data_IF_729489905014
#
_entry.id   IF_729489905014
#
_cell.length_a   1.000
_cell.length_b   1.000
_cell.length_c   1.000
_cell.angle_alpha   90.00
_cell.angle_beta   90.00
_cell.angle_gamma   90.00
#
_symmetry.space_group_name_H-M   'P 1'
#
loop_
_entity.id
_entity.type
_entity.pdbx_description
1 polymer ?
#
# COMPACT_ATOMS: atom_id res chain seq x y z
N UNK A 1 4.30 -17.91 -13.17
CA UNK A 1 5.74 -18.37 -12.80
C UNK A 1 6.55 -16.68 -13.52
N UNK A 2 7.45 -16.84 -14.76
CA UNK A 2 7.99 -15.41 -15.10
C UNK A 2 7.56 -14.14 -14.95
N UNK A 3 6.39 -13.68 -14.85
CA UNK A 3 5.92 -12.33 -14.40
C UNK A 3 5.68 -12.47 -12.92
N UNK A 4 5.33 -13.43 -11.95
CA UNK A 4 5.49 -13.06 -10.81
C UNK A 4 6.95 -13.13 -10.13
N UNK A 5 8.27 -13.78 -10.26
CA UNK A 5 9.27 -14.08 -10.52
C UNK A 5 9.44 -12.21 -10.62
N UNK A 6 9.12 -12.15 -11.83
CA UNK A 6 9.79 -10.52 -12.47
C UNK A 6 9.19 -9.41 -11.15
N UNK A 7 8.26 -9.83 -11.10
CA UNK A 7 7.43 -8.72 -10.44
C UNK A 7 8.30 -9.02 -8.64
N UNK A 8 8.24 -9.67 -8.07
CA UNK A 8 8.86 -9.75 -7.07
C UNK A 8 10.58 -9.55 -7.21
N UNK A 9 11.10 -9.83 -7.73
CA UNK A 9 12.60 -8.91 -8.41
C UNK A 9 12.55 -7.11 -8.62
N UNK A 10 11.39 -6.97 -8.85
CA UNK A 10 11.22 -5.54 -9.33
C UNK A 10 11.07 -4.95 -7.94
N UNK A 11 9.73 -5.41 -6.93
CA UNK A 11 9.43 -5.16 -6.15
C UNK A 11 11.09 -5.09 -4.79
N UNK A 12 11.62 -6.27 -5.17
CA UNK A 12 12.36 -6.02 -4.38
C UNK A 12 13.59 -5.43 -4.56
N UNK A 13 14.16 -4.71 -5.81
CA UNK A 13 15.01 -3.69 -5.99
C UNK A 13 14.39 -2.03 -5.78
N UNK A 14 12.97 -1.86 -6.10
CA UNK A 14 12.29 -0.29 -6.12
C UNK A 14 12.18 -0.05 -4.61
N UNK A 15 12.04 -1.26 -3.51
CA UNK A 15 12.40 -1.05 -2.09
C UNK A 15 14.08 -0.50 -1.14
N UNK A 16 14.76 -1.06 -2.50
CA UNK A 16 15.91 -0.19 -2.01
C UNK A 16 16.41 1.17 -2.13
N UNK A 17 15.29 1.85 -3.06
CA UNK A 17 15.49 3.07 -3.52
C UNK A 17 15.29 3.95 -1.80
N UNK A 18 15.76 4.87 -1.97
CA UNK A 18 16.06 5.52 -0.91
C UNK A 18 14.82 6.12 -0.48
N UNK A 19 14.11 6.90 -1.45
CA UNK A 19 13.25 7.49 -1.55
C UNK A 19 11.46 6.79 -1.41
N UNK A 20 12.24 5.36 -1.13
CA UNK A 20 10.65 4.21 -0.81
C UNK A 20 10.90 4.40 0.82
N UNK A 21 11.73 4.19 1.75
CA UNK A 21 11.63 4.03 3.26
C UNK A 21 11.24 5.34 3.67
N UNK A 22 10.20 4.59 4.96
CA UNK A 22 9.38 5.80 5.22
C UNK A 22 9.92 5.76 6.88
N UNK A 23 10.16 6.29 7.41
CA UNK A 23 10.44 6.60 8.84
C UNK A 23 8.90 7.24 9.56
N UNK A 24 8.57 5.80 10.27
CA UNK A 24 7.36 6.30 10.51
C UNK A 24 7.08 7.09 11.98
N UNK A 25 7.76 7.20 12.23
CA UNK A 25 8.37 8.15 14.03
C UNK A 25 8.48 9.31 13.72
N UNK A 26 9.00 9.84 12.29
CA UNK A 26 9.51 11.10 12.07
C UNK A 26 8.53 11.48 11.17
N UNK A 27 7.64 10.83 10.27
CA UNK A 27 6.59 10.79 9.54
C UNK A 27 5.51 11.03 10.38
N UNK A 28 5.12 10.48 11.56
CA UNK A 28 4.16 10.91 12.20
C UNK A 28 4.07 11.82 13.13
N UNK A 29 5.42 12.32 13.55
CA UNK A 29 5.08 13.48 14.08
C UNK A 29 5.18 14.54 13.35
N UNK A 30 5.80 14.59 12.36
CA UNK A 30 5.42 15.83 11.02
C UNK A 30 4.28 15.92 10.33
N UNK A 31 3.40 14.92 10.28
CA UNK A 31 2.52 15.12 9.79
C UNK A 31 1.11 15.09 10.51
N UNK A 32 1.08 15.26 12.27
CA UNK A 32 0.22 15.27 12.98
C UNK A 32 0.86 16.30 13.86
N UNK A 33 1.67 17.16 13.53
CA UNK A 33 2.18 18.32 14.70
C UNK A 33 1.47 19.42 14.94
N UNK A 34 0.26 19.95 13.64
CA UNK A 34 -0.39 20.86 14.16
C UNK A 34 -2.08 19.96 14.85
N UNK A 35 -1.78 19.22 14.75
CA UNK A 35 -2.79 18.48 15.43
C UNK A 35 -2.70 18.05 17.20
N UNK A 36 -1.46 17.79 17.29
CA UNK A 36 -1.17 17.24 18.58
C UNK A 36 0.08 17.91 19.39
N UNK A 37 0.30 17.85 20.48
CA UNK A 37 1.21 18.04 21.31
C UNK A 37 2.56 17.26 21.96
N UNK A 38 3.86 17.76 22.44
CA UNK A 38 4.66 17.02 22.82
C UNK A 38 4.15 15.92 23.75
N UNK A 39 3.18 16.02 24.36
CA UNK A 39 2.73 14.78 25.59
C UNK A 39 1.68 13.85 24.66
N UNK A 40 1.58 14.44 23.63
CA UNK A 40 1.06 12.94 22.61
C UNK A 40 1.42 12.17 22.12
N UNK A 41 2.85 12.69 21.90
CA UNK A 41 3.64 11.90 21.20
C UNK A 41 3.91 10.75 21.47
N UNK A 42 4.79 10.20 22.59
CA UNK A 42 4.69 9.02 22.98
C UNK A 42 3.42 7.61 22.67
N UNK A 43 2.39 8.38 22.99
CA UNK A 43 0.75 7.53 22.53
C UNK A 43 0.59 7.30 21.10
N UNK A 44 1.27 8.75 20.21
CA UNK A 44 1.37 8.93 18.65
C UNK A 44 2.04 7.70 18.63
N UNK A 45 3.24 7.43 19.07
CA UNK A 45 4.18 6.53 18.25
C UNK A 45 3.96 4.94 18.79
N UNK A 46 3.77 4.70 20.02
CA UNK A 46 3.13 3.16 20.63
C UNK A 46 1.56 2.64 20.28
N UNK A 47 0.80 4.00 20.51
CA UNK A 47 -0.69 3.35 19.96
C UNK A 47 -0.95 3.91 19.11
N UNK A 48 -0.20 5.03 18.16
CA UNK A 48 -0.97 4.85 16.46
C UNK A 48 -2.03 5.92 16.34
N UNK A 49 -2.01 6.63 15.80
CA UNK A 49 -2.47 7.80 15.45
C UNK A 49 -4.23 7.60 15.88
N UNK A 50 -4.59 6.55 15.37
CA UNK A 50 -6.37 6.06 15.81
C UNK A 50 -6.59 6.37 17.22
N UNK A 51 -5.66 6.30 18.04
CA UNK A 51 -5.98 6.47 19.28
C UNK A 51 -6.43 7.42 19.97
N UNK A 52 -5.59 8.71 19.27
CA UNK A 52 -5.79 10.02 19.62
C UNK A 52 -6.39 10.93 18.96
N UNK A 53 -7.04 10.55 17.63
CA UNK A 53 -7.43 11.38 16.36
C UNK A 53 -8.70 10.73 15.82
N UNK A 54 -9.92 11.48 15.46
CA UNK A 54 -10.87 11.32 14.80
C UNK A 54 -10.70 11.06 13.59
N UNK A 55 -11.65 10.01 12.64
CA UNK A 55 -11.62 9.06 11.37
C UNK A 55 -11.39 10.46 10.37
N UNK A 56 -12.03 11.61 10.52
CA UNK A 56 -12.10 12.84 10.11
C UNK A 56 -10.48 13.51 9.92
N UNK A 57 -10.28 13.36 10.62
CA UNK A 57 -8.64 14.20 11.34
C UNK A 57 -7.64 13.21 10.43
N UNK A 58 -8.05 12.38 10.51
CA UNK A 58 -6.58 10.88 9.99
C UNK A 58 -7.34 10.89 8.23
N UNK A 59 -8.37 11.48 8.14
CA UNK A 59 -9.10 11.48 6.43
C UNK A 59 -8.12 13.06 5.61
N UNK A 60 -8.76 13.62 6.38
CA UNK A 60 -7.80 14.52 6.25
C UNK A 60 -6.60 14.91 5.69
N UNK A 61 -5.60 14.41 6.45
CA UNK A 61 -4.47 14.25 6.97
C UNK A 61 -3.83 13.35 5.39
N UNK A 62 -4.50 12.10 5.50
CA UNK A 62 -4.48 10.91 4.50
C UNK A 62 -4.71 11.72 3.00
N UNK A 63 -5.77 12.85 2.52
CA UNK A 63 -5.94 13.38 1.31
C UNK A 63 -5.13 14.56 1.20
N UNK A 64 -4.55 15.10 2.32
CA UNK A 64 -3.03 15.64 2.22
C UNK A 64 -1.89 15.04 1.54
N UNK A 65 -1.85 13.64 2.23
CA UNK A 65 -0.41 13.13 1.75
C UNK A 65 -0.50 12.58 0.15
N UNK A 66 -2.00 12.02 -0.05
CA UNK A 66 -2.28 11.69 -1.38
C UNK A 66 -1.53 12.90 -2.39
N UNK A 67 -2.25 14.09 -2.33
CA UNK A 67 -2.01 15.02 -2.98
C UNK A 67 -0.22 15.89 -2.93
N UNK A 68 0.04 15.64 -1.76
CA UNK A 68 1.67 15.66 -2.25
C UNK A 68 2.82 14.71 -2.88
N UNK A 69 2.54 13.79 -2.65
CA UNK A 69 3.01 12.62 -3.08
C UNK A 69 2.62 12.64 -4.65
N UNK A 70 1.48 12.55 -4.75
CA UNK A 70 0.74 12.73 -6.25
C UNK A 70 1.41 13.94 -7.21
N UNK A 71 2.03 15.15 -6.50
CA UNK A 71 2.40 16.34 -7.09
C UNK A 71 3.75 16.21 -7.20
N UNK A 72 4.37 15.69 -6.33
CA UNK A 72 6.10 15.15 -6.01
C UNK A 72 6.43 14.33 -7.01
N UNK A 73 5.85 12.95 -7.28
CA UNK A 73 5.85 12.04 -8.54
C UNK A 73 5.25 12.24 -9.31
N UNK A 74 4.59 13.24 -9.90
CA UNK A 74 4.56 14.17 -11.39
C UNK A 74 5.18 15.16 -11.77
N UNK A 75 6.31 15.87 -11.00
CA UNK A 75 7.25 16.87 -11.16
C UNK A 75 8.62 15.80 -12.04
N UNK A 76 9.46 16.67 -12.80
CA UNK A 76 10.58 16.39 -13.31
C UNK A 76 11.45 15.25 -13.05
N UNK A 77 11.69 14.11 -13.23
CA UNK A 77 12.48 12.52 -12.44
C UNK A 77 13.38 13.05 -11.28
N UNK A 78 12.38 13.24 -9.75
CA UNK A 78 12.98 12.83 -8.78
C UNK A 78 14.38 11.53 -8.51
N UNK A 79 14.01 10.95 -9.09
CA UNK A 79 14.75 9.53 -9.41
C UNK A 79 16.58 10.01 -9.73
N UNK A 80 16.41 11.10 -10.91
CA UNK A 80 17.68 11.31 -11.68
C UNK A 80 19.04 12.11 -11.07
N UNK A 81 18.70 12.29 -9.86
CA UNK A 81 19.40 13.15 -8.86
C UNK A 81 20.13 12.70 -7.73
N UNK A 82 19.40 11.04 -7.37
CA UNK A 82 19.59 9.92 -6.06
C UNK A 82 20.91 9.60 -6.44
N UNK A 83 21.96 9.80 -5.48
CA UNK A 83 23.07 9.28 -5.03
C UNK A 83 23.29 7.66 -5.67
N UNK A 84 23.50 6.89 -6.31
CA UNK A 84 23.47 5.27 -6.36
C UNK A 84 22.07 5.41 -7.94
N UNK A 85 21.94 6.50 -8.55
CA UNK A 85 21.15 6.44 -9.61
C UNK A 85 20.33 5.37 -10.57
N UNK A 86 19.48 4.65 -11.00
CA UNK A 86 19.25 3.78 -11.72
C UNK A 86 20.44 2.49 -12.53
N UNK A 87 21.82 2.12 -11.93
CA UNK A 87 22.11 0.49 -11.70
C UNK A 87 21.31 -0.22 -11.44
N UNK A 88 19.95 -0.32 -11.72
CA UNK A 88 19.30 -1.41 -11.31
C UNK A 88 19.78 -3.03 -11.78
N UNK A 89 20.31 -3.88 -11.86
CA UNK A 89 20.56 -5.16 -12.19
C UNK A 89 19.06 -5.69 -13.07
N UNK A 90 18.25 -5.16 -13.26
CA UNK A 90 17.11 -5.05 -14.10
C UNK A 90 16.62 -4.11 -14.95
N UNK A 91 16.71 -4.61 -16.41
CA UNK A 91 15.97 -3.42 -17.25
C UNK A 91 14.55 -2.90 -16.75
N UNK A 92 14.68 -2.55 -15.89
CA UNK A 92 13.33 -1.58 -15.14
C UNK A 92 13.34 0.13 -15.80
N UNK A 93 12.68 0.53 -16.94
CA UNK A 93 12.39 1.61 -17.02
C UNK A 93 12.20 2.71 -15.94
N UNK A 94 13.05 3.84 -16.01
CA UNK A 94 13.49 4.88 -15.47
C UNK A 94 12.47 5.20 -14.52
N UNK A 95 11.39 5.70 -15.66
CA UNK A 95 9.60 6.41 -15.25
C UNK A 95 9.22 5.22 -14.30
N UNK A 96 8.75 3.79 -14.56
CA UNK A 96 8.37 3.09 -14.34
C UNK A 96 8.73 2.59 -12.71
N UNK A 97 10.10 2.40 -12.39
CA UNK A 97 10.49 2.64 -11.17
C UNK A 97 10.40 3.76 -10.40
N UNK A 98 10.13 5.14 -10.42
CA UNK A 98 10.11 6.47 -10.21
C UNK A 98 8.51 5.98 -9.57
N UNK A 99 7.66 5.70 -10.57
CA UNK A 99 6.19 5.61 -10.08
C UNK A 99 5.92 4.28 -9.00
N UNK A 100 6.29 3.42 -9.17
CA UNK A 100 6.33 2.42 -8.12
C UNK A 100 7.09 2.88 -6.90
N UNK A 101 8.18 3.33 -6.73
CA UNK A 101 8.66 3.91 -5.54
C UNK A 101 8.22 5.02 -5.11
N UNK A 102 7.56 5.67 -5.70
CA UNK A 102 6.63 6.86 -5.41
C UNK A 102 5.20 5.82 -4.46
N UNK A 103 5.17 5.04 -5.33
CA UNK A 103 3.47 4.46 -4.65
C UNK A 103 3.64 3.39 -3.85
N UNK A 104 4.70 2.84 -3.64
CA UNK A 104 5.08 2.48 -2.32
C UNK A 104 5.32 3.14 -1.31
N UNK A 105 5.90 4.34 -1.30
CA UNK A 105 5.55 5.48 -0.05
C UNK A 105 4.74 6.10 0.26
N UNK A 106 3.78 6.23 -0.82
CA UNK A 106 2.33 6.63 -0.26
C UNK A 106 1.52 5.67 0.16
N UNK A 107 1.87 4.28 0.15
CA UNK A 107 1.53 3.16 0.66
C UNK A 107 1.81 3.07 2.47
N UNK A 108 2.83 3.38 2.52
CA UNK A 108 3.10 3.25 3.63
C UNK A 108 2.72 4.44 4.53
N UNK A 109 2.71 5.50 4.11
CA UNK A 109 2.77 6.78 5.07
C UNK A 109 1.25 6.59 4.65
N UNK A 110 0.01 6.26 4.13
CA UNK A 110 -1.07 5.60 4.36
C UNK A 110 -1.41 4.77 5.46
N UNK A 111 -0.58 3.82 5.63
CA UNK A 111 -0.23 2.72 6.56
C UNK A 111 -0.41 3.44 7.61
N UNK A 112 0.53 4.05 7.85
CA UNK A 112 1.12 4.50 8.99
C UNK A 112 -0.09 5.40 9.63
N UNK A 113 -0.74 6.33 8.86
CA UNK A 113 -2.09 7.59 9.38
C UNK A 113 -3.15 6.37 9.41
N UNK A 114 -3.00 5.85 8.75
CA UNK A 114 -4.55 4.82 9.76
C UNK A 114 -3.88 3.28 10.66
N UNK A 115 -2.28 3.69 11.41
CA UNK A 115 -1.60 2.80 12.38
C UNK A 115 -1.33 1.61 12.67
N UNK A 116 -1.06 1.38 11.18
CA UNK A 116 -0.24 0.51 10.77
C UNK A 116 1.26 0.24 11.57
N UNK A 117 1.76 -0.84 11.91
CA UNK A 117 3.10 -0.88 12.68
C UNK A 117 4.33 -0.60 11.72
N UNK A 118 5.21 -0.26 12.15
CA UNK A 118 6.19 0.14 11.02
C UNK A 118 7.29 -1.05 10.50
N UNK A 119 6.78 -0.77 9.38
CA UNK A 119 6.99 -2.04 8.22
C UNK A 119 8.98 -2.40 8.21
N UNK A 120 9.66 -1.37 8.48
CA UNK A 120 11.16 -1.41 8.26
C UNK A 120 11.49 -2.14 10.25
N UNK A 121 10.85 -1.88 10.91
CA UNK A 121 11.64 -2.11 12.25
C UNK A 121 12.74 -1.65 12.62
N UNK A 122 13.30 -0.48 11.98
CA UNK A 122 14.85 0.30 12.09
C UNK A 122 15.56 -1.49 11.55
N UNK A 123 15.15 -1.65 10.47
CA UNK A 123 16.13 -2.88 9.15
C UNK A 123 16.16 -1.85 8.24
N UNK A 124 17.20 -2.21 7.43
CA UNK A 124 17.81 -1.84 6.33
C UNK A 124 17.10 -2.81 5.03
N UNK A 125 16.76 -3.96 5.61
CA UNK A 125 15.78 -4.99 4.65
C UNK A 125 14.41 -5.18 5.02
N UNK A 126 13.31 -5.15 4.32
CA UNK A 126 11.74 -5.68 4.49
C UNK A 126 11.55 -7.16 4.84
N UNK A 127 11.27 -7.68 5.77
CA UNK A 127 10.89 -8.81 6.44
C UNK A 127 10.11 -9.23 5.73
N UNK A 128 10.16 -10.60 4.90
CA UNK A 128 8.98 -11.52 4.18
C UNK A 128 7.19 -10.98 4.38
N UNK A 129 7.08 -10.82 5.61
CA UNK A 129 5.68 -10.13 6.22
C UNK A 129 5.52 -8.74 5.91
N UNK A 130 6.82 -7.74 5.90
CA UNK A 130 6.21 -5.65 5.39
C UNK A 130 6.55 -6.48 3.96
N UNK A 131 7.13 -7.44 3.13
CA UNK A 131 7.22 -6.70 1.54
C UNK A 131 5.42 -7.85 1.25
N UNK A 132 4.96 -8.52 2.16
CA UNK A 132 3.59 -9.14 1.68
C UNK A 132 2.44 -7.72 1.97
N UNK A 133 2.70 -6.89 3.07
CA UNK A 133 1.98 -5.92 3.44
C UNK A 133 1.71 -5.23 2.54
N UNK A 134 3.32 -4.28 1.98
CA UNK A 134 3.55 -3.46 0.64
C UNK A 134 2.86 -4.25 -0.72
N UNK A 135 2.98 -5.81 -1.04
CA UNK A 135 2.05 -6.22 -2.43
C UNK A 135 0.82 -5.86 -1.86
N UNK A 136 0.30 -6.45 -0.99
CA UNK A 136 -1.35 -6.24 -0.21
C UNK A 136 -1.65 -4.75 -0.72
N UNK A 137 -1.18 -3.76 0.47
CA UNK A 137 -1.19 -2.20 -0.05
C UNK A 137 -0.95 -1.84 -2.24
N UNK A 138 -0.31 -2.11 -2.50
CA UNK A 138 -0.21 -1.82 -4.00
C UNK A 138 -1.54 -3.10 -4.90
N UNK A 139 -2.32 -4.23 -4.36
CA UNK A 139 -3.07 -4.55 -4.57
C UNK A 139 -4.16 -4.11 -4.46
N UNK A 140 -4.83 -3.06 -3.44
CA UNK A 140 -6.07 -2.45 -2.75
C UNK A 140 -5.59 -1.17 -4.20
N UNK A 141 -4.55 -0.87 -4.05
CA UNK A 141 -4.07 0.68 -5.17
C UNK A 141 -4.44 0.04 -6.22
N UNK A 142 -4.17 -1.30 -6.93
CA UNK A 142 -4.10 -1.37 -7.98
C UNK A 142 -6.04 -2.11 -8.58
N UNK A 143 -6.79 -2.45 -7.30
CA UNK A 143 -7.79 -2.71 -7.87
C UNK A 143 -8.18 -4.45 -7.58
N UNK A 144 -6.87 -5.33 -7.02
CA UNK A 144 -6.85 -6.70 -7.36
C UNK A 144 -8.25 -6.93 -6.79
N UNK A 145 -9.23 -7.91 -7.20
CA UNK A 145 -9.93 -8.10 -6.13
C UNK A 145 -9.21 -9.33 -4.35
N UNK A 146 -10.19 -9.08 -3.88
CA UNK A 146 -9.89 -9.20 -2.25
C UNK A 146 -9.11 -8.90 -1.74
N UNK A 147 -8.08 -8.01 -2.31
CA UNK A 147 -6.57 -7.42 -1.34
C UNK A 147 -7.66 -6.35 -0.42
N UNK A 148 -8.75 -5.37 -1.17
CA UNK A 148 -9.24 -4.67 0.27
C UNK A 148 -9.98 -5.47 1.12
N UNK A 149 -10.23 -6.90 0.81
CA UNK A 149 -10.85 -7.65 2.18
C UNK A 149 -10.24 -8.22 3.04
N UNK A 150 -8.70 -8.67 2.67
CA UNK A 150 -7.54 -9.40 2.97
C UNK A 150 -7.03 -8.46 4.31
N UNK A 151 -6.69 -6.68 3.56
CA UNK A 151 -6.39 -5.86 4.12
C UNK A 151 -7.37 -5.37 5.37
N UNK A 152 -8.55 -4.97 5.14
CA UNK A 152 -9.19 -4.97 6.40
C UNK A 152 -9.54 -6.64 7.47
N UNK A 153 -9.72 -7.44 7.04
CA UNK A 153 -9.59 -8.21 7.94
C UNK A 153 -7.99 -8.82 8.46
N UNK A 154 -6.97 -8.51 7.92
CA UNK A 154 -5.58 -8.34 8.34
C UNK A 154 -5.32 -7.16 9.41
N UNK A 155 -6.31 -6.12 8.86
CA UNK A 155 -5.81 -4.74 10.01
C UNK A 155 -6.61 -4.96 11.17
N UNK A 156 -7.08 -6.21 11.98
CA UNK A 156 -7.72 -6.76 12.61
C UNK A 156 -7.33 -5.63 14.05
N UNK A 157 -6.19 -5.92 14.62
CA UNK A 157 -5.11 -5.06 15.30
C UNK A 157 -5.52 -3.81 15.67
N UNK A 158 -5.77 -3.18 14.48
CA UNK A 158 -5.55 -1.53 14.78
C UNK A 158 -7.45 -1.07 14.83
N UNK A 159 -7.92 -2.50 14.43
CA UNK A 159 -9.59 -2.19 15.02
C UNK A 159 -9.53 -2.43 16.62
N UNK A 160 -9.05 -3.03 16.89
CA UNK A 160 -9.63 -3.68 18.75
C UNK A 160 -9.87 -2.55 19.34
N UNK A 161 -9.47 -1.36 19.21
CA UNK A 161 -10.51 -0.42 20.14
C UNK A 161 -11.25 -0.22 19.67
N UNK A 162 -12.44 -0.52 18.88
CA UNK A 162 -13.46 -0.97 18.68
C UNK A 162 -14.30 -2.00 18.56
N UNK A 163 -13.45 -2.98 18.34
CA UNK A 163 -14.28 -4.38 18.12
C UNK A 163 -13.56 -4.95 19.85
N UNK A 164 -15.23 -5.52 20.49
CA UNK A 164 -14.68 -6.15 21.75
C UNK A 164 -14.51 -7.64 22.04
N UNK A 165 -14.83 -8.13 20.81
CA UNK A 165 -13.82 -9.70 20.41
C UNK A 165 -13.18 -9.50 19.11
N UNK A 166 -12.15 -10.27 19.51
CA UNK A 166 -10.99 -10.71 18.15
C UNK A 166 -12.06 -11.84 17.51
N UNK A 167 -12.26 -12.21 16.35
CA UNK A 167 -12.81 -13.65 15.91
C UNK A 167 -11.52 -14.50 16.37
N UNK A 168 -11.80 -16.24 16.70
CA UNK A 168 -10.73 -17.09 17.02
C UNK A 168 -10.24 -17.35 15.42
N UNK A 169 -10.91 -17.38 14.51
CA UNK A 169 -10.32 -18.27 13.34
C UNK A 169 -9.47 -16.66 12.73
N UNK A 170 -7.92 -17.43 12.78
CA UNK A 170 -7.10 -16.58 12.20
C UNK A 170 -7.44 -16.91 10.60
N UNK A 171 -6.67 -16.17 9.88
CA UNK A 171 -6.85 -15.73 8.49
C UNK A 171 -5.45 -16.85 8.04
N UNK A 172 -5.95 -17.74 7.34
CA UNK A 172 -4.63 -18.62 7.40
C UNK A 172 -4.29 -18.72 5.99
N UNK A 173 -3.08 -19.00 5.69
CA UNK A 173 -1.86 -19.01 4.59
C UNK A 173 -2.76 -19.23 3.33
N UNK A 174 -3.41 -20.47 3.43
CA UNK A 174 -4.82 -21.27 2.03
C UNK A 174 -5.56 -20.21 1.71
N UNK A 175 -5.58 -18.73 2.62
CA UNK A 175 -6.84 -17.67 2.02
C UNK A 175 -6.03 -16.75 1.79
N UNK A 176 -4.81 -16.15 1.80
CA UNK A 176 -4.18 -15.11 2.04
C UNK A 176 -3.26 -15.19 0.47
N UNK A 177 -2.42 -15.67 0.79
CA UNK A 177 -1.01 -16.19 -0.28
C UNK A 177 -2.24 -16.66 -1.75
N UNK A 178 -3.02 -17.22 -2.36
CA UNK A 178 -3.62 -16.85 -3.88
C UNK A 178 -4.01 -15.79 -4.04
N UNK A 179 -4.45 -14.67 -3.14
CA UNK A 179 -4.71 -13.26 -3.47
C UNK A 179 -3.15 -12.50 -3.68
N UNK A 180 -2.28 -12.89 -2.82
CA UNK A 180 -0.96 -12.16 -3.24
C UNK A 180 -0.01 -12.72 -4.54
N UNK A 181 -0.47 -13.83 -4.54
CA UNK A 181 -0.05 -14.42 -6.05
C UNK A 181 -0.38 -13.88 -7.06
N UNK A 182 -2.01 -13.25 -7.03
CA UNK A 182 -2.89 -12.57 -8.04
C UNK A 182 -2.01 -11.48 -8.15
N UNK A 183 -2.02 -10.62 -7.31
CA UNK A 183 -1.32 -9.22 -7.11
C UNK A 183 0.36 -9.43 -7.96
N UNK A 184 1.29 -10.32 -7.91
CA UNK A 184 2.38 -10.09 -8.09
C UNK A 184 1.89 -11.06 -9.80
N UNK A 185 0.63 -11.14 -10.28
CA UNK A 185 0.77 -11.68 -10.93
C UNK A 185 0.69 -9.93 -12.29
N UNK A 186 -0.88 -9.58 -11.79
CA UNK A 186 -0.98 -8.47 -12.17
C UNK A 186 0.17 -7.33 -11.99
N UNK A 187 0.94 -7.41 -10.84
CA UNK A 187 1.96 -6.31 -11.54
C UNK A 187 3.25 -6.51 -12.13
N UNK A 188 3.74 -8.06 -12.47
CA UNK A 188 4.43 -8.44 -13.20
C UNK A 188 4.06 -8.37 -14.98
N UNK A 189 2.60 -8.05 -15.04
CA UNK A 189 1.80 -7.96 -16.55
C UNK A 189 1.94 -6.44 -17.01
N UNK A 190 1.81 -5.73 -15.97
CA UNK A 190 2.47 -3.81 -15.52
C UNK A 190 3.43 -3.94 -16.14
N UNK A 191 3.96 -4.28 -15.24
CA UNK A 191 5.76 -4.35 -15.49
C UNK A 191 6.05 -4.65 -17.34
N UNK A 192 5.79 -5.26 -17.40
CA UNK A 192 6.46 -6.14 -19.19
C UNK A 192 5.40 -5.75 -20.38
N UNK A 193 3.99 -5.34 -19.60
CA UNK A 193 3.39 -5.48 -21.47
C UNK A 193 2.59 -4.47 -21.87
N UNK A 194 3.27 -2.92 -21.64
CA UNK A 194 3.54 -1.79 -21.88
C UNK A 194 2.12 -1.06 -22.52
N UNK A 195 0.85 -1.99 -21.67
CA UNK A 195 -0.74 -1.80 -22.61
C UNK A 195 -1.85 -2.12 -21.70
N UNK A 196 -2.70 -1.09 -22.45
CA UNK A 196 -4.09 -1.82 -21.92
C UNK A 196 -4.48 -2.89 -21.48
N UNK A 197 -4.65 -3.55 -20.19
CA UNK A 197 -5.48 -4.81 -19.62
C UNK A 197 -7.23 -4.36 -19.62
N UNK A 198 -7.55 -3.84 -20.54
CA UNK A 198 -9.00 -4.17 -20.40
C UNK A 198 -9.89 -5.02 -19.37
N UNK A 199 -10.06 -4.89 -18.48
CA UNK A 199 -10.41 -6.23 -17.40
C UNK A 199 -10.77 -5.30 -16.13
N UNK A 200 -12.58 -5.78 -16.31
CA UNK A 200 -13.46 -5.38 -15.53
C UNK A 200 -13.27 -4.23 -13.84
N UNK A 201 -13.45 -3.37 -14.11
CA UNK A 201 -13.98 -3.10 -13.09
C UNK A 201 -13.64 -1.61 -12.17
N UNK A 202 -12.30 -0.55 -12.24
CA UNK A 202 -11.46 0.42 -11.90
C UNK A 202 -10.30 0.28 -12.42
N UNK A 203 -10.58 1.45 -13.46
CA UNK A 203 -9.51 2.16 -14.21
C UNK A 203 -8.07 2.59 -13.78
N UNK A 204 -7.14 1.83 -13.99
CA UNK A 204 -5.96 2.24 -13.36
C UNK A 204 -5.14 2.20 -14.87
N UNK A 205 -4.77 3.19 -15.30
CA UNK A 205 -3.54 3.24 -16.61
C UNK A 205 -2.44 2.18 -16.13
N UNK A 206 -2.49 1.13 -17.23
CA UNK A 206 -1.50 0.65 -17.40
C UNK A 206 -0.28 1.16 -17.92
N UNK A 207 1.04 1.48 -16.78
CA UNK A 207 2.18 2.11 -16.99
C UNK A 207 2.99 1.69 -17.98
N UNK A 208 2.80 1.85 -19.21
CA UNK A 208 3.49 1.18 -20.72
C UNK A 208 4.13 2.79 -21.60
N UNK A 209 4.91 2.37 -21.68
CA UNK A 209 6.38 3.50 -22.13
C UNK A 209 6.89 5.04 -21.61
N UNK A 210 6.97 6.20 -21.91
CA UNK A 210 7.72 7.37 -21.45
C UNK A 210 6.33 7.35 -20.46
N UNK A 211 6.64 7.61 -19.09
CA UNK A 211 5.36 8.18 -18.18
C UNK A 211 5.38 9.35 -18.00
N UNK A 212 4.65 10.26 -18.39
CA UNK A 212 4.19 11.69 -18.03
C UNK A 212 3.84 11.92 -16.49
N UNK A 213 3.93 13.23 -16.28
CA UNK A 213 3.73 13.81 -14.94
C UNK A 213 2.24 14.14 -15.10
N UNK A 214 1.70 14.03 -16.20
CA UNK A 214 0.31 13.89 -15.81
C UNK A 214 -0.47 12.62 -15.99
N UNK A 215 0.26 11.69 -16.51
CA UNK A 215 -0.31 10.53 -16.23
C UNK A 215 -0.05 9.54 -14.86
N UNK A 216 1.55 10.16 -14.50
CA UNK A 216 1.51 10.04 -12.91
C UNK A 216 0.13 10.76 -12.09
N UNK A 217 -0.02 11.93 -12.37
CA UNK A 217 -1.55 12.65 -11.57
C UNK A 217 -2.65 11.48 -11.86
N UNK A 218 -3.23 11.12 -12.72
CA UNK A 218 -3.67 10.79 -13.17
C UNK A 218 -4.55 8.69 -12.75
N UNK A 219 -3.16 8.31 -12.34
CA UNK A 219 -3.35 7.31 -12.33
C UNK A 219 -3.00 6.88 -10.35
N UNK A 220 -2.04 7.65 -10.18
CA UNK A 220 -1.69 7.77 -8.96
C UNK A 220 -2.20 8.36 -7.72
N UNK A 221 -3.09 9.33 -7.92
CA UNK A 221 -3.95 9.81 -7.21
C UNK A 221 -5.21 8.93 -7.12
N UNK A 222 -6.17 8.01 -8.12
CA UNK A 222 -7.11 7.11 -7.66
C UNK A 222 -6.40 5.73 -7.13
N UNK A 223 -5.34 5.28 -6.98
CA UNK A 223 -4.63 4.25 -6.20
C UNK A 223 -4.72 4.75 -5.13
N UNK A 224 -4.32 5.80 -4.27
CA UNK A 224 -4.09 6.61 -2.65
C UNK A 224 -5.54 6.22 -2.51
N UNK A 225 -6.75 6.91 -3.12
CA UNK A 225 -7.63 7.08 -2.51
C UNK A 225 -8.25 5.65 -2.63
N UNK A 226 -7.77 5.09 -3.57
CA UNK A 226 -8.79 3.56 -3.33
C UNK A 226 -7.82 3.02 -1.90
N UNK A 227 -6.91 2.85 -1.65
CA UNK A 227 -5.81 2.51 -0.42
C UNK A 227 -6.42 3.45 1.28
N UNK A 228 -6.29 4.69 0.68
CA UNK A 228 -7.01 5.43 1.83
C UNK A 228 -8.45 5.15 2.07
N UNK A 229 -9.68 4.99 1.11
CA UNK A 229 -10.71 4.47 1.69
C UNK A 229 -10.67 3.19 2.20
N UNK A 230 -10.36 2.34 2.05
CA UNK A 230 -10.40 0.74 2.43
C UNK A 230 -9.17 0.93 3.83
N UNK A 231 -8.28 1.60 4.33
CA UNK A 231 -7.33 1.73 5.66
C UNK A 231 -8.69 2.70 6.22
N UNK A 232 -9.57 3.97 6.13
CA UNK A 232 -10.68 4.94 7.18
C UNK A 232 -11.35 3.60 7.59
N UNK A 233 -11.77 2.39 6.89
CA UNK A 233 -12.91 1.72 7.05
C UNK A 233 -12.66 1.08 8.29
N UNK A 234 -11.51 0.64 8.66
CA UNK A 234 -10.68 0.07 9.79
C UNK A 234 -10.78 1.06 11.04
N UNK A 235 -10.80 2.43 10.94
CA UNK A 235 -11.39 3.08 12.21
C UNK A 235 -12.65 2.85 12.99
N UNK A 236 -13.52 2.53 12.21
CA UNK A 236 -15.29 1.82 12.74
C UNK A 236 -15.44 0.31 12.04
N UNK A 237 -14.58 -0.50 12.17
CA UNK A 237 -14.64 -1.88 11.55
C UNK A 237 -15.40 -2.49 12.52
N UNK A 238 -16.41 -3.95 12.32
CA UNK A 238 -17.41 -4.10 13.25
C UNK A 238 -16.98 -6.05 13.16
N UNK A 239 -16.96 -6.84 13.92
CA UNK A 239 -16.96 -8.28 13.67
C UNK A 239 -18.24 -8.57 12.61
N UNK A 240 -19.56 -7.70 11.91
CA UNK A 240 -19.93 -8.15 11.20
C UNK A 240 -18.91 -8.00 9.85
N UNK A 241 -18.28 -7.26 9.79
CA UNK A 241 -17.37 -6.45 8.58
C UNK A 241 -16.13 -7.79 8.36
N UNK A 242 -16.08 -7.93 9.41
CA UNK A 242 -15.02 -9.34 9.52
C UNK A 242 -15.43 -10.28 9.05
N UNK A 243 -16.63 -10.86 9.04
CA UNK A 243 -16.96 -12.07 8.56
C UNK A 243 -17.44 -12.02 7.06
N UNK A 244 -17.66 -10.80 6.91
CA UNK A 244 -17.90 -10.47 5.29
C UNK A 244 -16.77 -10.17 4.51
N UNK A 245 -15.76 -9.88 5.30
CA UNK A 245 -14.43 -9.75 4.02
C UNK A 245 -13.71 -11.71 4.27
N UNK A 246 -13.63 -11.78 5.51
CA UNK A 246 -13.39 -13.40 5.55
C UNK A 246 -14.06 -14.24 4.21
N UNK A 247 -15.56 -14.39 4.16
CA UNK A 247 -16.33 -14.78 2.96
C UNK A 247 -15.63 -14.29 1.84
N UNK A 248 -15.58 -12.64 1.60
CA UNK A 248 -14.81 -12.84 0.11
C UNK A 248 -13.77 -13.14 0.12
N UNK A 249 -12.61 -13.28 1.21
CA UNK A 249 -11.33 -13.83 0.67
C UNK A 249 -11.53 -15.57 0.23
N UNK A 250 -12.57 -15.80 0.92
CA UNK A 250 -12.49 -17.18 0.66
C UNK A 250 -12.99 -17.24 -0.36
N UNK A 251 -13.92 -16.74 -1.46
CA UNK A 251 -14.53 -16.68 -2.48
C UNK A 251 -13.94 -16.68 -3.63
N UNK A 252 -12.60 -15.37 -3.01
CA UNK A 252 -11.20 -15.02 -4.30
C UNK A 252 -10.88 -15.86 -4.52
N UNK A 253 -9.87 -16.75 -2.71
CA UNK A 253 -9.04 -17.67 -2.93
C UNK A 253 -9.71 -18.95 -3.88
N UNK A 254 -10.77 -19.23 -4.04
CA UNK A 254 -11.54 -20.02 -4.81
C UNK A 254 -11.84 -20.05 -6.43
N UNK A 255 -11.75 -18.88 -6.56
CA UNK A 255 -12.05 -18.65 -7.98
C UNK A 255 -10.46 -18.73 -8.93
N UNK A 256 -9.28 -18.11 -7.77
CA UNK A 256 -8.38 -18.21 -8.19
C UNK A 256 -7.48 -19.68 -8.37
N UNK A 257 -7.69 -20.69 -7.40
CA UNK A 257 -7.65 -21.51 -7.52
C UNK A 257 -7.96 -22.88 -8.26
N UNK A 258 -9.12 -22.22 -9.28
CA UNK A 258 -9.72 -22.53 -9.97
C UNK A 258 -9.28 -21.96 -11.52
N UNK A 259 -8.37 -21.15 -11.61
CA UNK A 259 -8.29 -20.57 -13.21
C UNK A 259 -6.64 -21.25 -13.18
#
# INVERSE_FOLDING_TARGET
MAEQDLAMQVLQQVVKLPVVKVDRSKFLVDKFSKELGPQDIPTLLEQGPTSLLSQEILDRVANACIRDNVLLASGTSVLAGLPGGLAMAITIPADVAQFYAFSLKLAQELGYIYGYEDLWASRDELSEDAQNTLLLYLGVMLGVNGTAALLRAGGITIAKQVMKTVPNKALTKTLWYPILKKVLRIFGVNLTKGGLAKGMGKFIPILGGIISGGLTFATMKPMGESLQKELSKLVNYSEVQYQEDVETIRKEAEIIEGE
#
